data_IF_833849574783
#
_entry.id   IF_833849574783
#
_cell.length_a   1.000
_cell.length_b   1.000
_cell.length_c   1.000
_cell.angle_alpha   90.00
_cell.angle_beta   90.00
_cell.angle_gamma   90.00
#
_symmetry.space_group_name_H-M   'P 1'
#
loop_
_entity.id
_entity.type
_entity.pdbx_description
1 polymer ?
#
# COMPACT_ATOMS: atom_id res chain seq x y z
N UNK A 1 18.39 7.73 8.31
CA UNK A 1 18.72 9.43 8.71
C UNK A 1 17.92 10.11 9.54
N UNK A 2 18.99 10.48 10.41
CA UNK A 2 18.61 11.72 11.81
C UNK A 2 17.57 12.88 10.85
N UNK A 3 18.35 13.79 10.50
CA UNK A 3 18.45 15.01 9.98
C UNK A 3 17.16 15.25 9.57
N UNK A 4 16.94 14.42 8.66
CA UNK A 4 15.23 14.40 7.54
C UNK A 4 14.24 14.06 8.42
N UNK A 5 14.70 13.09 8.98
CA UNK A 5 13.25 12.77 10.06
C UNK A 5 12.80 13.59 11.11
N UNK A 6 14.03 14.84 11.33
CA UNK A 6 14.03 15.67 12.33
C UNK A 6 13.17 17.28 11.81
N UNK A 7 13.46 17.00 10.51
CA UNK A 7 13.16 18.05 9.76
C UNK A 7 11.31 17.63 9.23
N UNK A 8 11.09 16.66 9.43
CA UNK A 8 9.40 16.48 8.88
C UNK A 8 9.02 16.23 9.68
N UNK A 9 9.41 16.30 11.24
CA UNK A 9 8.96 17.07 12.18
C UNK A 9 8.44 18.50 12.54
N UNK A 10 9.65 18.99 12.42
CA UNK A 10 9.87 20.46 12.11
C UNK A 10 10.86 20.98 11.25
N UNK A 11 10.22 21.78 10.29
CA UNK A 11 10.78 22.18 9.47
C UNK A 11 11.85 22.80 9.49
N UNK A 12 13.26 22.55 8.85
CA UNK A 12 14.61 23.27 9.09
C UNK A 12 14.70 24.85 8.11
N UNK A 13 14.18 24.63 7.06
CA UNK A 13 14.31 25.85 6.40
C UNK A 13 12.75 25.80 5.48
N UNK A 14 12.10 27.12 4.65
CA UNK A 14 10.70 27.17 3.94
C UNK A 14 10.92 26.67 2.64
N UNK A 15 12.86 26.20 2.13
CA UNK A 15 12.78 25.56 1.05
C UNK A 15 11.92 24.36 1.12
N UNK A 16 10.87 23.77 0.06
CA UNK A 16 10.41 22.52 -0.49
C UNK A 16 11.76 21.37 -0.80
N UNK A 17 12.91 22.13 -1.45
CA UNK A 17 13.43 21.57 -2.75
C UNK A 17 15.06 21.12 -1.91
N UNK A 18 15.24 21.93 -0.34
CA UNK A 18 16.32 21.44 0.60
C UNK A 18 16.76 20.42 0.60
N UNK A 19 16.02 19.27 0.52
CA UNK A 19 16.69 17.76 0.39
C UNK A 19 17.06 17.46 -1.09
N UNK A 20 16.61 17.85 -1.83
CA UNK A 20 16.79 17.52 -3.24
C UNK A 20 18.44 17.73 -3.42
N UNK A 21 18.63 16.61 -3.73
CA UNK A 21 20.47 16.73 -4.93
C UNK A 21 20.14 17.82 -6.15
N UNK A 22 20.48 19.22 -6.28
CA UNK A 22 20.34 19.81 -7.16
C UNK A 22 21.49 19.58 -8.35
N UNK A 23 22.73 18.77 -7.81
CA UNK A 23 23.80 18.98 -8.87
C UNK A 23 23.73 17.82 -9.80
N UNK A 24 22.61 16.62 -9.47
CA UNK A 24 22.58 15.38 -10.16
C UNK A 24 21.10 15.28 -10.32
N UNK A 25 20.84 14.87 -11.55
CA UNK A 25 19.67 14.76 -12.05
C UNK A 25 19.00 13.31 -11.69
N UNK A 26 17.50 13.44 -10.86
CA UNK A 26 17.18 12.17 -10.47
C UNK A 26 17.43 10.83 -11.49
N UNK A 27 17.08 10.95 -12.66
CA UNK A 27 17.37 9.98 -13.74
C UNK A 27 18.21 9.55 -13.79
N UNK A 28 19.65 10.14 -13.37
CA UNK A 28 21.00 9.62 -13.06
C UNK A 28 21.15 8.69 -12.36
N UNK A 29 20.34 9.24 -11.49
CA UNK A 29 20.23 7.95 -9.78
C UNK A 29 19.53 7.08 -9.94
N UNK A 30 18.11 6.94 -10.63
CA UNK A 30 17.53 6.04 -11.03
C UNK A 30 17.88 5.03 -12.25
N UNK A 31 18.57 5.39 -13.48
CA UNK A 31 19.26 4.45 -13.81
C UNK A 31 20.20 3.82 -13.34
N UNK A 32 21.04 4.22 -12.46
CA UNK A 32 22.13 3.44 -11.91
C UNK A 32 21.68 2.24 -10.89
N UNK A 33 20.26 2.63 -9.87
CA UNK A 33 19.68 2.05 -8.93
C UNK A 33 19.18 0.98 -9.97
N UNK A 34 18.80 1.12 -11.25
CA UNK A 34 18.21 -0.04 -11.90
C UNK A 34 19.25 -0.94 -12.65
N UNK A 35 20.56 -0.46 -12.83
CA UNK A 35 22.12 -1.15 -12.95
C UNK A 35 22.58 -1.80 -11.68
N UNK A 36 21.61 -1.49 -10.61
CA UNK A 36 21.99 -2.57 -9.32
C UNK A 36 23.57 -2.16 -8.91
N UNK A 37 23.64 -0.65 -9.15
CA UNK A 37 25.21 0.12 -8.69
C UNK A 37 24.98 0.00 -7.26
N UNK A 38 25.89 -0.40 -6.13
CA UNK A 38 26.29 -0.19 -4.89
C UNK A 38 25.88 0.86 -4.19
N UNK A 39 26.13 2.40 -4.92
CA UNK A 39 26.53 3.08 -4.61
C UNK A 39 24.73 4.30 -4.49
N UNK A 40 23.86 3.77 -5.58
CA UNK A 40 22.83 4.10 -6.22
C UNK A 40 21.75 3.32 -4.77
N UNK A 41 21.89 2.26 -4.64
CA UNK A 41 21.21 1.31 -3.55
C UNK A 41 21.14 1.78 -2.38
N UNK A 42 22.56 2.64 -2.36
CA UNK A 42 22.75 2.66 -0.88
C UNK A 42 22.13 4.02 -0.99
N UNK A 43 21.78 4.78 -1.86
CA UNK A 43 21.61 6.49 -1.83
C UNK A 43 19.84 5.95 -1.70
N UNK A 44 19.11 5.11 -2.76
CA UNK A 44 17.70 4.90 -2.79
C UNK A 44 17.73 4.48 -1.60
N UNK A 45 17.54 3.33 -0.57
CA UNK A 45 17.58 2.56 0.32
C UNK A 45 17.56 3.70 1.78
N UNK A 46 18.78 4.56 1.63
CA UNK A 46 18.99 5.31 3.08
C UNK A 46 18.26 6.64 3.03
N UNK A 47 18.49 7.45 1.64
CA UNK A 47 18.41 8.91 1.46
C UNK A 47 17.41 8.77 0.26
N UNK A 48 16.18 8.03 -0.03
CA UNK A 48 15.30 8.01 -1.00
C UNK A 48 14.93 9.64 -1.10
N UNK A 49 14.86 10.37 -0.06
CA UNK A 49 14.76 11.70 0.15
C UNK A 49 15.29 13.12 -0.45
N UNK A 50 16.53 12.50 -1.45
CA UNK A 50 17.19 13.07 -2.43
C UNK A 50 16.67 13.31 -3.72
N UNK A 51 15.96 12.37 -4.40
CA UNK A 51 15.72 11.97 -5.24
C UNK A 51 14.25 12.78 -5.22
N UNK A 52 13.49 13.09 -6.46
CA UNK A 52 12.10 13.67 -6.65
C UNK A 52 11.24 12.54 -6.60
N UNK A 53 9.83 13.72 -5.63
CA UNK A 53 8.75 12.10 -5.37
C UNK A 53 8.41 11.57 -6.38
N UNK A 54 8.34 12.20 -7.61
CA UNK A 54 7.69 11.39 -9.07
C UNK A 54 8.27 10.54 -9.43
N UNK A 55 9.67 10.60 -9.46
CA UNK A 55 10.87 9.74 -10.17
C UNK A 55 10.36 8.67 -9.29
N UNK A 56 10.25 8.79 -8.12
CA UNK A 56 10.39 7.25 -7.04
C UNK A 56 8.61 6.61 -6.91
N UNK A 57 7.83 7.31 -7.05
CA UNK A 57 6.45 6.71 -7.95
C UNK A 57 6.62 6.16 -9.05
N UNK A 58 7.41 6.60 -9.79
CA UNK A 58 7.58 5.83 -11.68
C UNK A 58 8.21 4.88 -11.32
N UNK A 59 9.22 4.65 -10.59
CA UNK A 59 10.09 3.62 -10.54
C UNK A 59 9.36 2.58 -9.79
N UNK A 60 8.55 2.93 -8.35
CA UNK A 60 7.81 2.23 -7.86
C UNK A 60 6.84 1.58 -9.01
N UNK A 61 6.04 2.06 -10.17
CA UNK A 61 5.16 1.31 -10.47
C UNK A 61 5.75 0.69 -11.49
N UNK A 62 6.60 0.99 -12.19
CA UNK A 62 7.44 -0.25 -13.07
C UNK A 62 7.60 -1.23 -12.15
N UNK A 63 7.99 -1.85 -11.03
CA UNK A 63 8.28 -2.60 -10.19
C UNK A 63 7.25 -3.34 -9.82
N UNK A 64 6.17 -2.63 -9.84
CA UNK A 64 4.61 -3.28 -9.47
C UNK A 64 3.74 -3.86 -11.08
N UNK A 65 4.49 -2.95 -12.09
CA UNK A 65 3.99 -3.54 -13.30
C UNK A 65 4.62 -4.88 -13.57
N UNK A 66 5.96 -4.80 -13.25
CA UNK A 66 7.19 -6.15 -13.70
C UNK A 66 6.25 -7.44 -12.89
N UNK A 67 5.93 -6.98 -11.28
CA UNK A 67 5.67 -7.96 -10.27
C UNK A 67 4.57 -8.44 -10.99
N UNK A 68 3.64 -7.96 -11.94
CA UNK A 68 1.81 -8.15 -12.00
C UNK A 68 2.28 -8.64 -13.19
N UNK A 69 3.28 -8.20 -14.40
CA UNK A 69 3.34 -9.63 -15.33
C UNK A 69 4.58 -10.96 -15.20
N UNK A 70 4.67 -10.73 -14.01
CA UNK A 70 5.62 -12.06 -13.71
C UNK A 70 4.57 -13.28 -12.95
N UNK A 71 3.13 -12.31 -12.29
CA UNK A 71 1.82 -13.10 -12.04
C UNK A 71 0.91 -13.38 -13.16
N UNK A 72 1.06 -13.13 -14.37
CA UNK A 72 0.39 -13.06 -15.67
C UNK A 72 0.11 -14.78 -15.30
N UNK A 73 -1.04 -15.11 -15.75
CA UNK A 73 -1.79 -16.25 -15.39
C UNK A 73 -1.81 -17.33 -14.25
N UNK A 74 -1.84 -16.87 -13.37
CA UNK A 74 -1.69 -16.84 -11.82
C UNK A 74 -2.66 -17.31 -11.22
N UNK A 75 -3.74 -18.48 -10.96
CA UNK A 75 -4.91 -18.17 -10.39
C UNK A 75 -5.55 -16.88 -9.59
N UNK A 76 -6.71 -16.92 -10.23
CA UNK A 76 -7.61 -15.96 -9.17
C UNK A 76 -7.97 -16.54 -8.45
N UNK A 77 -7.85 -16.05 -7.25
CA UNK A 77 -8.47 -16.21 -5.77
C UNK A 77 -10.11 -15.47 -5.92
N UNK A 78 -11.20 -15.97 -5.51
CA UNK A 78 -12.40 -15.45 -5.27
C UNK A 78 -12.84 -15.82 -3.52
N UNK A 79 -13.12 -14.56 -3.15
CA UNK A 79 -13.32 -14.53 -1.70
C UNK A 79 -14.78 -14.34 -1.33
N UNK A 80 -15.59 -15.15 -0.86
CA UNK A 80 -16.70 -15.03 -0.50
C UNK A 80 -17.23 -13.98 1.08
N UNK A 81 -17.80 -12.65 1.14
CA UNK A 81 -18.47 -11.86 2.07
C UNK A 81 -19.37 -11.87 2.70
N UNK A 82 -20.14 -12.40 3.38
CA UNK A 82 -21.07 -11.93 4.45
C UNK A 82 -20.83 -9.84 4.81
N UNK A 83 -22.29 -9.23 4.17
CA UNK A 83 -22.11 -7.69 4.20
C UNK A 83 -22.00 -7.11 5.58
N UNK A 84 -22.59 -8.23 6.30
CA UNK A 84 -22.40 -8.04 8.31
C UNK A 84 -21.00 -8.56 8.86
N UNK A 85 -20.28 -9.12 7.93
CA UNK A 85 -19.28 -9.66 8.53
C UNK A 85 -17.89 -9.41 7.37
N UNK A 86 -17.77 -8.03 7.15
CA UNK A 86 -16.60 -8.27 6.37
C UNK A 86 -15.37 -8.30 7.03
N UNK A 87 -14.81 -8.28 7.57
CA UNK A 87 -13.47 -7.96 8.30
C UNK A 87 -12.94 -9.12 8.96
N UNK A 88 -14.11 -9.99 9.31
CA UNK A 88 -13.87 -11.58 9.90
C UNK A 88 -13.79 -12.26 8.62
N UNK A 89 -14.58 -12.59 7.29
CA UNK A 89 -14.82 -13.44 6.77
C UNK A 89 -13.45 -12.89 5.77
N UNK A 90 -13.54 -11.76 5.25
CA UNK A 90 -12.45 -11.16 4.68
C UNK A 90 -10.63 -11.19 5.23
N UNK A 91 -11.01 -11.48 6.59
CA UNK A 91 -9.28 -11.82 7.06
C UNK A 91 -9.77 -13.71 7.10
N UNK A 92 -10.29 -14.40 7.44
CA UNK A 92 -10.07 -15.78 7.45
C UNK A 92 -9.76 -16.15 6.11
N UNK A 93 -10.50 -15.71 5.04
CA UNK A 93 -9.90 -15.83 3.58
C UNK A 93 -8.63 -15.69 2.84
N UNK A 94 -8.49 -14.32 3.38
CA UNK A 94 -7.15 -13.96 2.68
C UNK A 94 -5.69 -14.09 3.69
N UNK A 95 -6.00 -14.18 4.81
CA UNK A 95 -5.00 -14.76 5.81
C UNK A 95 -4.21 -16.06 5.30
N UNK A 96 -5.09 -16.67 4.67
CA UNK A 96 -4.58 -17.92 4.25
C UNK A 96 -3.89 -18.30 3.28
N UNK A 97 -4.03 -16.91 2.23
CA UNK A 97 -3.11 -16.90 1.14
C UNK A 97 -1.92 -17.16 0.91
N UNK A 98 -0.86 -17.43 0.28
CA UNK A 98 0.40 -17.16 -0.13
C UNK A 98 0.46 -15.64 -0.33
N UNK A 99 2.25 -14.95 -0.65
CA UNK A 99 2.55 -14.13 -0.84
C UNK A 99 1.78 -13.84 -2.29
N UNK A 100 2.26 -15.09 -3.44
CA UNK A 100 2.08 -14.67 -4.86
C UNK A 100 0.50 -14.69 -4.93
N UNK A 101 -0.62 -15.18 -4.46
CA UNK A 101 -1.80 -15.78 -4.27
C UNK A 101 -2.48 -14.32 -4.10
N UNK A 102 -2.02 -13.62 -3.10
CA UNK A 102 -2.55 -12.32 -2.42
C UNK A 102 -2.27 -11.49 -3.65
N UNK A 103 -0.77 -11.31 -4.22
CA UNK A 103 -0.49 -10.23 -5.32
C UNK A 103 -1.08 -10.42 -6.42
N UNK A 104 -1.82 -12.00 -6.65
CA UNK A 104 -2.62 -12.08 -7.77
C UNK A 104 -4.18 -11.54 -7.86
N UNK A 105 -4.91 -11.41 -8.81
CA UNK A 105 -6.36 -11.09 -9.04
C UNK A 105 -7.28 -11.39 -7.96
N UNK A 106 -7.56 -11.18 -7.01
CA UNK A 106 -8.76 -11.43 -5.97
C UNK A 106 -10.06 -10.67 -6.41
N UNK A 107 -11.06 -11.59 -6.51
CA UNK A 107 -12.34 -11.33 -7.10
C UNK A 107 -13.28 -11.70 -5.68
N UNK A 108 -14.03 -11.13 -5.78
CA UNK A 108 -15.09 -10.69 -4.01
C UNK A 108 -16.36 -11.30 -4.39
N UNK A 109 -17.06 -12.07 -3.81
CA UNK A 109 -18.33 -12.43 -4.32
C UNK A 109 -19.18 -11.72 -2.89
N UNK A 110 -20.40 -11.22 -3.08
CA UNK A 110 -21.38 -10.95 -1.75
C UNK A 110 -21.87 -11.77 -1.19
N UNK A 111 -22.22 -11.74 -0.43
CA UNK A 111 -23.46 -12.77 0.33
C UNK A 111 -24.51 -11.87 1.62
N UNK A 112 -26.14 -12.01 1.03
CA UNK A 112 -26.81 -11.09 1.68
C UNK A 112 -27.19 -11.51 2.83
N UNK A 113 -27.72 -10.72 3.31
CA UNK A 113 -28.14 -11.72 4.98
C UNK A 113 -29.41 -12.44 5.10
N UNK A 114 -29.73 -13.34 4.44
CA UNK A 114 -30.57 -14.46 3.79
C UNK A 114 -29.68 -15.18 3.27
N UNK A 115 -28.60 -15.30 3.23
CA UNK A 115 -27.19 -16.39 2.83
C UNK A 115 -27.44 -16.40 1.46
N UNK A 116 -28.04 -15.08 0.30
CA UNK A 116 -27.90 -15.34 -1.45
C UNK A 116 -26.93 -14.84 -1.93
N UNK A 117 -26.12 -15.17 -2.87
CA UNK A 117 -25.43 -14.46 -4.14
C UNK A 117 -26.25 -13.16 -4.02
N UNK A 118 -25.12 -12.19 -4.17
CA UNK A 118 -25.52 -10.84 -4.66
C UNK A 118 -24.62 -10.80 -5.79
N UNK A 119 -25.85 -10.17 -7.07
CA UNK A 119 -25.34 -10.26 -8.40
C UNK A 119 -24.29 -9.06 -8.58
N UNK A 120 -23.02 -9.26 -8.65
CA UNK A 120 -22.03 -8.16 -9.16
C UNK A 120 -21.56 -8.00 -10.40
N UNK A 121 -21.85 -6.64 -10.26
CA UNK A 121 -22.17 -6.02 -11.75
C UNK A 121 -20.78 -6.55 -12.66
N UNK A 122 -20.28 -5.50 -11.74
CA UNK A 122 -18.51 -5.31 -12.24
C UNK A 122 -17.42 -5.60 -11.49
N UNK A 123 -16.35 -6.74 -11.72
CA UNK A 123 -15.95 -8.01 -10.44
C UNK A 123 -14.68 -7.05 -9.90
N UNK A 124 -13.83 -5.48 -11.02
CA UNK A 124 -13.71 -4.62 -9.93
C UNK A 124 -14.13 -3.58 -9.40
N UNK A 125 -15.30 -3.54 -9.55
CA UNK A 125 -16.11 -2.02 -9.05
C UNK A 125 -16.09 -3.12 -7.59
N UNK A 126 -16.46 -4.36 -7.68
CA UNK A 126 -16.72 -5.51 -6.43
C UNK A 126 -15.84 -5.49 -5.70
N UNK A 127 -14.46 -6.03 -5.75
CA UNK A 127 -13.33 -5.64 -5.28
C UNK A 127 -13.26 -4.20 -4.51
N UNK A 128 -13.31 -3.18 -4.76
CA UNK A 128 -12.90 -2.08 -4.76
C UNK A 128 -13.97 -1.20 -3.67
N UNK A 129 -15.32 -2.31 -3.53
CA UNK A 129 -16.30 -1.92 -2.57
C UNK A 129 -16.01 -2.58 -1.44
N UNK A 130 -15.64 -4.06 -1.46
CA UNK A 130 -14.91 -4.62 -0.49
C UNK A 130 -14.01 -4.07 0.36
N UNK A 131 -12.76 -3.98 -0.49
CA UNK A 131 -11.85 -3.14 0.15
C UNK A 131 -12.23 -1.36 0.93
N UNK A 132 -12.83 -0.69 0.52
CA UNK A 132 -13.35 0.23 0.71
C UNK A 132 -14.42 0.12 2.20
N UNK A 133 -15.20 -0.59 2.38
CA UNK A 133 -15.82 -1.02 3.36
C UNK A 133 -15.23 -1.39 4.43
N UNK A 134 -14.31 -2.49 3.72
CA UNK A 134 -13.38 -3.18 5.08
C UNK A 134 -12.35 -2.43 6.08
N UNK A 135 -11.65 -1.37 5.09
CA UNK A 135 -10.92 -0.14 5.47
C UNK A 135 -11.68 0.62 6.45
N UNK A 136 -13.17 1.03 6.11
CA UNK A 136 -13.97 1.95 7.23
C UNK A 136 -13.88 0.79 8.16
N UNK A 137 -14.04 0.16 8.33
CA UNK A 137 -14.58 -0.69 9.26
C UNK A 137 -13.39 -0.88 10.59
N UNK A 138 -12.18 -1.45 9.86
CA UNK A 138 -10.65 -2.13 10.01
C UNK A 138 -10.24 -0.77 11.26
N UNK A 139 -10.26 0.59 10.42
CA UNK A 139 -10.24 2.25 11.23
C UNK A 139 -10.81 2.53 12.11
N UNK A 140 -12.41 1.84 11.96
CA UNK A 140 -13.08 2.57 13.20
C UNK A 140 -13.00 2.35 14.82
N UNK A 141 -12.97 3.08 15.71
CA UNK A 141 -12.78 2.93 16.73
C UNK A 141 -13.08 2.02 17.57
N UNK A 142 -14.39 1.64 17.12
CA UNK A 142 -15.36 0.29 17.90
C UNK A 142 -14.10 -0.94 17.65
N UNK A 143 -13.31 -1.04 16.84
CA UNK A 143 -12.52 -2.52 16.31
C UNK A 143 -11.21 -2.48 17.26
N UNK A 144 -11.45 -1.16 17.70
CA UNK A 144 -10.06 -0.92 18.90
C UNK A 144 -8.84 -1.57 17.93
N UNK A 145 -8.49 -1.50 17.05
CA UNK A 145 -7.00 -1.87 16.31
C UNK A 145 -6.41 -0.74 15.72
N UNK A 146 -7.22 0.63 15.89
CA UNK A 146 -6.63 2.02 15.82
C UNK A 146 -7.20 3.32 16.61
N UNK A 147 -6.44 4.15 17.16
CA UNK A 147 -6.76 5.42 17.52
C UNK A 147 -6.78 6.24 16.48
N UNK A 148 -7.25 7.72 16.62
CA UNK A 148 -7.59 8.97 16.16
C UNK A 148 -5.58 9.45 17.24
N UNK A 149 -5.04 9.71 16.59
CA UNK A 149 -3.81 10.62 17.68
C UNK A 149 -4.01 11.93 17.52
N UNK A 150 -3.44 13.02 18.27
CA UNK A 150 -3.71 14.26 18.56
C UNK A 150 -3.62 15.04 17.19
N UNK A 151 -2.89 14.27 16.46
CA UNK A 151 -2.52 15.25 15.07
C UNK A 151 -2.97 14.95 14.44
N UNK A 152 -4.65 14.27 13.97
CA UNK A 152 -4.84 13.53 13.21
C UNK A 152 -4.21 11.95 12.20
N UNK A 153 -3.66 11.86 12.91
CA UNK A 153 -2.91 10.52 12.46
C UNK A 153 -3.72 9.05 12.90
N UNK A 154 -3.33 8.25 12.32
CA UNK A 154 -3.84 6.81 12.74
C UNK A 154 -2.77 6.47 13.18
N UNK A 155 -3.58 5.41 14.77
CA UNK A 155 -1.87 5.26 15.85
C UNK A 155 -2.65 3.79 15.97
N UNK A 156 -1.46 2.58 15.60
CA UNK A 156 -1.76 1.30 16.14
C UNK A 156 -2.14 1.17 17.65
N UNK A 157 -3.40 0.39 17.91
CA UNK A 157 -3.51 0.59 19.39
C UNK A 157 -2.64 -0.63 20.40
N UNK A 158 -1.73 -0.47 20.75
CA UNK A 158 -1.12 -0.51 22.17
C UNK A 158 -1.65 -1.38 22.60
N UNK A 159 -1.61 -2.97 22.53
CA UNK A 159 -2.39 -4.13 23.80
C UNK A 159 -1.27 -3.98 24.52
N UNK A 160 -1.30 -3.25 26.09
CA UNK A 160 -0.17 -3.59 27.10
C UNK A 160 0.36 -5.22 27.29
#
# INVERSE_FOLDING_TARGET
MLLYNRDCRRSFTKDAKFWLAPDVKSSTIMNEFEKKTERAQFLISKMSHLVVLHDRILLFRKYVGAEKESLDGAPNTMITVERTRLVEDGYRQLSMLSSNALKATIRVKFINQQGLDEAGIDQDGVFKEFLELTLKRVFHPDLNLFKVGSFACLLKTSYA
#
